data_IF_661732419339
#
_entry.id   IF_661732419339
#
_cell.length_a   1.000
_cell.length_b   1.000
_cell.length_c   1.000
_cell.angle_alpha   90.00
_cell.angle_beta   90.00
_cell.angle_gamma   90.00
#
_symmetry.space_group_name_H-M   'P 1'
#
loop_
_entity.id
_entity.type
_entity.pdbx_description
1 polymer ?
#
# COMPACT_ATOMS: atom_id res chain seq x y z
N UNK A 1 -14.08 -19.46 -6.11
CA UNK A 1 -13.44 -19.31 -5.06
C UNK A 1 -13.28 -17.26 -5.02
N UNK A 2 -14.04 -16.59 -4.69
CA UNK A 2 -13.43 -14.94 -4.93
C UNK A 2 -12.57 -15.15 -4.69
N UNK A 3 -11.21 -14.28 -5.43
CA UNK A 3 -10.44 -13.36 -5.12
C UNK A 3 -10.97 -12.84 -3.78
N UNK A 4 -10.25 -12.70 -2.85
CA UNK A 4 -9.92 -11.51 -1.85
C UNK A 4 -8.78 -10.57 -2.18
N UNK A 5 -9.89 -9.50 -2.97
CA UNK A 5 -9.32 -8.49 -3.07
C UNK A 5 -8.79 -7.93 -1.79
N UNK A 6 -7.25 -7.35 -2.14
CA UNK A 6 -6.08 -7.03 -0.89
C UNK A 6 -6.93 -5.29 -0.83
N UNK A 7 -7.25 -5.22 0.52
CA UNK A 7 -7.76 -3.49 0.81
C UNK A 7 -6.67 -2.73 0.93
N UNK A 8 -6.52 -1.47 1.06
CA UNK A 8 -5.29 -0.33 1.43
C UNK A 8 -4.58 -0.71 3.14
N UNK A 9 -6.03 -0.70 3.95
CA UNK A 9 -6.00 -1.65 5.15
C UNK A 9 -5.05 -2.58 5.77
N UNK A 10 -5.16 -3.87 4.59
CA UNK A 10 -4.52 -5.18 5.04
C UNK A 10 -2.88 -4.79 4.28
N UNK A 11 -2.69 -3.92 3.46
CA UNK A 11 -1.07 -3.75 2.81
C UNK A 11 -0.70 -2.76 4.41
N UNK A 12 -1.57 -1.52 4.99
CA UNK A 12 -1.04 -1.00 5.99
C UNK A 12 -0.62 -1.83 6.96
N UNK A 13 -1.81 -3.19 7.52
CA UNK A 13 -1.16 -3.65 8.33
C UNK A 13 0.12 -4.65 7.87
N UNK A 14 0.21 -5.30 7.08
CA UNK A 14 1.51 -5.94 6.35
C UNK A 14 2.80 -4.81 6.20
N UNK A 15 2.74 -4.17 5.68
CA UNK A 15 4.07 -2.68 6.08
C UNK A 15 4.10 -2.60 7.98
N UNK A 16 2.90 -2.02 8.40
CA UNK A 16 3.62 -1.87 9.67
C UNK A 16 3.84 -2.49 10.48
N UNK A 17 3.43 -4.20 10.07
CA UNK A 17 4.30 -5.18 10.64
C UNK A 17 5.91 -5.59 10.37
N UNK A 18 5.91 -5.01 8.99
CA UNK A 18 7.38 -5.32 8.84
C UNK A 18 8.14 -4.04 9.24
N UNK A 19 7.39 -2.90 9.37
CA UNK A 19 8.26 -2.13 9.78
C UNK A 19 8.72 -1.78 11.36
N UNK A 20 7.35 -2.84 12.15
CA UNK A 20 8.21 -2.81 13.59
C UNK A 20 9.06 -3.90 13.70
N UNK A 21 9.06 -4.80 12.88
CA UNK A 21 10.10 -6.05 12.94
C UNK A 21 11.52 -5.32 12.75
N UNK A 22 12.26 -4.06 11.52
CA UNK A 22 12.93 -3.84 11.23
C UNK A 22 13.29 -2.14 11.77
N UNK A 23 12.02 -1.79 13.51
CA UNK A 23 12.65 -0.71 13.73
C UNK A 23 12.14 0.49 13.19
N UNK A 24 11.07 0.97 12.00
CA UNK A 24 11.16 1.96 11.53
C UNK A 24 9.61 2.50 11.33
N UNK A 25 8.76 1.50 12.21
CA UNK A 25 7.70 1.97 12.79
C UNK A 25 7.46 3.32 13.59
N UNK A 26 6.66 4.23 12.56
CA UNK A 26 5.93 5.66 13.18
C UNK A 26 4.80 5.59 13.25
N UNK A 27 4.14 6.58 13.76
CA UNK A 27 2.41 7.14 13.46
C UNK A 27 1.96 8.31 13.27
N UNK A 28 1.67 9.05 12.51
CA UNK A 28 1.09 8.26 11.38
C UNK A 28 1.08 7.00 10.37
N UNK A 29 1.33 5.77 10.11
CA UNK A 29 1.87 4.67 9.23
C UNK A 29 1.09 4.85 7.69
N UNK A 30 1.98 5.33 6.84
CA UNK A 30 1.98 4.84 5.93
C UNK A 30 1.53 4.57 4.62
N UNK A 31 1.17 3.88 2.98
CA UNK A 31 1.42 3.04 2.43
C UNK A 31 1.23 3.42 1.00
N UNK A 32 2.01 3.03 -0.01
CA UNK A 32 1.50 3.86 -1.62
C UNK A 32 0.57 2.20 -2.16
N UNK A 33 -0.22 2.26 -2.70
CA UNK A 33 -0.88 1.06 -3.46
C UNK A 33 -0.71 1.60 -5.02
N UNK A 34 -1.07 0.51 -5.96
CA UNK A 34 -1.45 0.41 -7.19
C UNK A 34 -2.55 -0.02 -7.30
N UNK A 35 -3.87 0.31 -8.16
CA UNK A 35 -4.85 -0.18 -8.58
C UNK A 35 -4.85 -0.68 -9.53
N UNK A 36 -5.05 -1.95 -9.84
CA UNK A 36 -6.21 -1.84 -11.31
C UNK A 36 -6.92 -0.93 -11.83
N UNK A 37 -7.85 -1.44 -13.25
CA UNK A 37 -8.55 -0.61 -13.69
C UNK A 37 -10.17 -0.98 -12.79
N UNK A 38 -10.05 -1.87 -12.27
CA UNK A 38 -11.88 -2.65 -11.40
C UNK A 38 -11.32 -1.86 -9.82
N UNK A 39 -10.39 -0.92 -9.89
CA UNK A 39 -9.78 -1.02 -8.36
C UNK A 39 -9.02 -1.35 -7.21
N UNK A 40 -8.57 -2.85 -7.87
CA UNK A 40 -8.37 -4.15 -7.14
C UNK A 40 -6.76 -3.56 -6.92
N UNK A 41 -6.47 -3.39 -5.58
CA UNK A 41 -4.86 -3.40 -5.29
C UNK A 41 -3.95 -4.50 -6.13
N UNK A 42 -2.95 -3.90 -7.00
CA UNK A 42 -2.23 -5.22 -7.81
C UNK A 42 -0.52 -4.72 -6.95
N UNK A 43 -0.27 -4.06 -6.65
CA UNK A 43 0.70 -3.88 -5.29
C UNK A 43 1.10 -2.64 -4.29
N UNK A 44 1.71 -3.12 -3.31
CA UNK A 44 1.82 -2.02 -2.34
C UNK A 44 3.29 -1.94 -1.67
N UNK A 45 3.68 -0.80 -1.41
CA UNK A 45 4.65 -0.80 -0.85
C UNK A 45 4.96 0.40 0.53
N UNK A 46 6.13 0.25 1.40
CA UNK A 46 6.11 1.31 2.82
C UNK A 46 7.40 1.35 3.08
N UNK A 47 8.06 2.52 2.92
CA UNK A 47 9.12 3.04 4.31
C UNK A 47 9.00 4.18 4.56
N UNK A 48 10.22 4.45 5.59
CA UNK A 48 10.26 5.41 6.59
C UNK A 48 10.24 6.95 6.09
N UNK A 49 9.95 7.34 4.84
CA UNK A 49 10.11 8.68 4.49
C UNK A 49 8.60 9.08 4.16
N UNK A 50 7.51 8.05 3.70
CA UNK A 50 6.65 8.63 3.35
C UNK A 50 5.65 9.41 4.49
N UNK A 51 5.18 9.99 4.24
CA UNK A 51 4.17 11.55 4.74
C UNK A 51 2.95 11.09 4.56
N UNK A 52 2.05 10.64 3.89
CA UNK A 52 1.15 10.71 3.36
C UNK A 52 0.33 8.97 2.48
N UNK A 53 -0.69 8.60 2.75
CA UNK A 53 -0.94 7.08 1.78
C UNK A 53 -0.90 7.87 -0.03
N UNK A 54 -0.14 7.18 -0.54
CA UNK A 54 -0.68 6.93 -2.35
C UNK A 54 -1.36 5.86 -2.59
N UNK A 55 -2.06 6.17 -3.31
CA UNK A 55 -2.86 5.62 -4.75
C UNK A 55 -2.75 5.87 -5.95
N UNK A 56 -2.57 4.96 -6.51
CA UNK A 56 -1.78 4.97 -7.76
C UNK A 56 -2.87 4.31 -8.96
N UNK A 57 -3.21 4.62 -9.85
CA UNK A 57 -3.71 3.91 -10.63
C UNK A 57 -2.76 3.00 -11.65
N UNK A 58 -2.69 2.01 -12.21
CA UNK A 58 -1.24 1.81 -12.82
C UNK A 58 -1.75 1.92 -14.76
N UNK A 59 -2.63 2.63 -14.97
CA UNK A 59 -2.82 3.28 -16.04
C UNK A 59 -2.78 4.72 -16.35
N UNK A 60 -1.96 5.19 -15.43
CA UNK A 60 -2.42 6.65 -14.85
C UNK A 60 -0.59 7.03 -15.66
N UNK A 61 0.00 6.28 -15.56
CA UNK A 61 1.71 6.07 -15.93
C UNK A 61 1.70 6.18 -17.64
N UNK A 62 0.84 5.98 -18.41
CA UNK A 62 1.23 6.55 -19.79
C UNK A 62 0.64 7.56 -20.39
N UNK A 63 1.92 8.42 -20.04
CA UNK A 63 1.95 9.75 -20.96
C UNK A 63 3.35 10.18 -22.38
#
# INVERSE_FOLDING_TARGET
MSASSLTIEQCRQFWAKIAKDNGWYKEPFFVQVWLDADGNVTDSVSHQGLTQDHVLNEEDEVL
#
